data_IF_607264413150
#
_entry.id   IF_607264413150
#
_cell.length_a   1.000
_cell.length_b   1.000
_cell.length_c   1.000
_cell.angle_alpha   90.00
_cell.angle_beta   90.00
_cell.angle_gamma   90.00
#
_symmetry.space_group_name_H-M   'P 1'
#
loop_
_entity.id
_entity.type
_entity.pdbx_description
1 polymer ?
#
# COMPACT_ATOMS: atom_id res chain seq x y z
N UNK A 1 1.43 23.37 -32.84
CA UNK A 1 1.33 21.88 -32.68
C UNK A 1 2.61 21.51 -32.11
N UNK A 2 3.60 21.98 -30.54
CA UNK A 2 4.55 21.00 -30.49
C UNK A 2 4.43 19.65 -29.90
N UNK A 3 5.66 18.67 -30.95
CA UNK A 3 5.14 17.38 -31.18
C UNK A 3 6.11 16.67 -29.87
N UNK A 4 5.86 17.61 -28.16
CA UNK A 4 6.57 16.93 -27.31
C UNK A 4 5.79 16.39 -26.25
N UNK A 5 4.53 16.56 -26.74
CA UNK A 5 3.21 15.68 -25.56
C UNK A 5 3.19 14.37 -26.42
N UNK A 6 4.12 13.51 -26.52
CA UNK A 6 4.37 12.36 -27.08
C UNK A 6 4.66 11.06 -25.82
N UNK A 7 3.96 10.70 -24.86
CA UNK A 7 3.93 9.57 -24.18
C UNK A 7 4.96 10.10 -22.64
N UNK A 8 4.92 11.21 -21.87
CA UNK A 8 5.59 10.86 -20.71
C UNK A 8 5.01 9.64 -19.98
N UNK A 9 5.88 8.57 -19.22
CA UNK A 9 5.68 7.63 -18.52
C UNK A 9 4.27 8.09 -17.53
N UNK A 10 3.31 7.43 -17.63
CA UNK A 10 1.95 7.80 -16.91
C UNK A 10 2.51 7.01 -15.13
N UNK A 11 2.52 7.58 -14.29
CA UNK A 11 2.74 6.84 -12.95
C UNK A 11 1.56 6.54 -12.31
N UNK A 12 1.12 5.57 -12.74
CA UNK A 12 0.15 4.86 -12.12
C UNK A 12 -0.29 5.12 -10.29
N UNK A 13 0.40 4.90 -9.62
CA UNK A 13 0.19 5.66 -8.42
C UNK A 13 -0.34 7.26 -8.04
N UNK A 14 0.03 8.03 -9.01
CA UNK A 14 -0.52 9.40 -9.35
C UNK A 14 -1.87 9.36 -8.60
N UNK A 15 -1.75 10.89 -7.41
CA UNK A 15 -3.10 10.65 -6.63
C UNK A 15 -3.31 9.31 -5.89
N UNK A 16 -3.24 8.40 -5.68
CA UNK A 16 -3.16 7.49 -4.38
C UNK A 16 -3.01 7.96 -3.49
N UNK A 17 -3.87 7.76 -2.71
CA UNK A 17 -3.99 7.98 -0.85
C UNK A 17 -2.54 7.11 -0.71
N UNK A 18 -1.94 8.06 0.43
CA UNK A 18 -0.56 7.77 1.10
C UNK A 18 -0.51 6.75 1.90
N UNK A 19 -1.66 6.11 2.94
CA UNK A 19 -1.78 5.09 3.39
C UNK A 19 -1.71 3.60 2.33
N UNK A 20 -2.33 3.69 1.03
CA UNK A 20 -2.73 3.28 0.19
C UNK A 20 -1.70 2.66 -0.74
N UNK A 21 -0.65 3.81 -0.91
CA UNK A 21 0.83 3.39 -1.38
C UNK A 21 1.89 1.73 -0.45
N UNK A 22 1.54 3.16 1.17
CA UNK A 22 1.97 2.02 2.00
C UNK A 22 1.51 0.30 2.01
N UNK A 23 0.43 0.84 1.70
CA UNK A 23 0.07 -0.91 1.81
C UNK A 23 0.19 -1.61 0.66
N UNK A 24 0.28 -1.22 -0.64
CA UNK A 24 0.56 -1.75 -1.67
C UNK A 24 2.01 -1.76 -1.77
N UNK A 25 2.65 -0.68 -1.16
CA UNK A 25 4.38 -1.40 -0.72
C UNK A 25 4.73 -2.76 -0.04
N UNK A 26 3.84 -3.06 0.93
CA UNK A 26 4.21 -4.03 1.93
C UNK A 26 3.46 -5.30 0.92
N UNK A 27 2.30 -5.36 -0.02
CA UNK A 27 2.03 -6.23 -0.52
C UNK A 27 2.65 -6.85 -1.68
N UNK A 28 3.30 -5.78 -2.61
CA UNK A 28 4.12 -6.22 -3.67
C UNK A 28 5.29 -6.07 -3.77
N UNK A 29 5.80 -6.02 -2.38
CA UNK A 29 7.53 -5.40 -2.24
C UNK A 29 7.95 -6.99 -2.28
N UNK A 30 7.66 -7.89 -2.34
CA UNK A 30 8.45 -9.41 -2.01
C UNK A 30 8.94 -9.79 -0.63
N UNK A 31 8.82 -10.73 -0.57
CA UNK A 31 9.24 -11.45 0.93
C UNK A 31 7.92 -10.79 1.93
N UNK A 32 6.80 -10.52 1.96
CA UNK A 32 5.76 -10.40 2.77
C UNK A 32 5.49 -9.31 3.28
N UNK A 33 4.82 -9.00 4.18
CA UNK A 33 4.91 -7.43 4.90
C UNK A 33 5.75 -7.56 6.37
N UNK A 34 5.56 -8.66 6.54
CA UNK A 34 6.78 -9.03 8.18
C UNK A 34 8.21 -8.80 7.67
N UNK A 35 8.53 -9.45 6.52
CA UNK A 35 10.14 -8.82 6.24
C UNK A 35 10.31 -7.49 5.58
N UNK A 36 9.73 -6.78 4.97
CA UNK A 36 9.78 -5.61 4.73
C UNK A 36 8.88 -4.36 5.36
N UNK A 37 8.08 -4.63 6.64
CA UNK A 37 7.54 -3.50 7.48
C UNK A 37 8.61 -2.71 8.18
N UNK A 38 10.07 -3.04 8.10
CA UNK A 38 10.57 -1.98 9.36
C UNK A 38 11.09 -1.09 7.85
N UNK A 39 11.92 -1.89 7.24
CA UNK A 39 12.63 -0.75 5.67
C UNK A 39 11.14 -0.31 5.04
N UNK A 40 10.07 -0.30 5.03
CA UNK A 40 8.72 0.40 4.72
C UNK A 40 8.75 1.57 5.77
N UNK A 41 8.51 1.04 7.01
CA UNK A 41 8.86 2.28 8.02
C UNK A 41 9.61 3.09 7.92
N UNK A 42 10.89 2.76 8.06
CA UNK A 42 11.74 4.05 7.63
C UNK A 42 11.39 4.79 6.52
N UNK A 43 11.15 4.08 5.74
CA UNK A 43 10.77 4.92 4.32
C UNK A 43 10.27 5.74 4.15
N UNK A 44 8.62 5.55 5.01
CA UNK A 44 7.83 6.52 4.77
C UNK A 44 7.82 7.38 6.34
N UNK A 45 8.86 7.01 7.26
CA UNK A 45 9.58 8.13 8.28
C UNK A 45 8.37 7.75 9.76
N UNK A 46 8.09 6.88 9.46
CA UNK A 46 6.61 6.13 11.06
C UNK A 46 7.40 4.95 11.72
N UNK A 47 6.39 4.26 12.47
CA UNK A 47 7.01 3.23 13.15
C UNK A 47 6.25 2.06 12.52
N UNK A 48 6.88 1.03 12.76
CA UNK A 48 6.26 -0.44 12.06
C UNK A 48 4.29 -0.66 12.92
N UNK A 49 4.29 0.23 13.97
CA UNK A 49 2.76 -0.03 14.23
C UNK A 49 2.09 1.25 14.19
N UNK A 50 2.06 2.49 13.59
CA UNK A 50 1.74 2.87 12.93
C UNK A 50 1.68 2.60 11.48
N UNK A 51 2.45 2.17 10.97
CA UNK A 51 2.26 1.27 9.05
C UNK A 51 1.39 0.58 9.51
N UNK A 52 1.01 -0.56 10.12
CA UNK A 52 0.11 -1.75 10.88
C UNK A 52 -1.14 -0.79 11.01
N UNK A 53 -1.98 0.54 11.47
CA UNK A 53 -2.78 1.29 11.61
C UNK A 53 -3.24 1.53 10.39
N UNK A 54 -1.69 2.08 9.59
CA UNK A 54 -2.21 2.97 8.33
C UNK A 54 -2.92 1.38 7.55
N UNK A 55 -2.47 0.23 7.62
CA UNK A 55 -2.42 -0.68 6.65
C UNK A 55 -3.83 -1.20 7.16
N UNK A 56 -4.33 -1.59 8.22
CA UNK A 56 -5.59 -1.77 8.89
C UNK A 56 -6.68 -0.61 8.36
N UNK A 57 -6.57 0.59 8.36
CA UNK A 57 -7.53 1.46 7.49
C UNK A 57 -8.11 0.96 6.07
N UNK A 58 -6.57 1.09 6.03
CA UNK A 58 -6.93 0.44 3.94
C UNK A 58 -8.05 -0.65 3.87
N UNK A 59 -7.61 -1.70 4.41
CA UNK A 59 -8.15 -2.98 4.59
C UNK A 59 -9.72 -2.91 4.70
N UNK A 60 -9.89 -2.51 6.02
CA UNK A 60 -11.28 -1.97 6.41
C UNK A 60 -12.10 -0.81 5.17
N UNK A 61 -11.67 -0.16 4.83
CA UNK A 61 -12.30 0.64 4.01
C UNK A 61 -12.65 -0.48 2.61
N UNK A 62 -11.51 -0.98 2.24
CA UNK A 62 -11.59 -2.00 0.71
C UNK A 62 -12.95 -2.72 1.69
N UNK A 63 -12.83 -3.54 2.53
CA UNK A 63 -13.68 -4.54 3.07
C UNK A 63 -15.18 -4.10 3.18
N UNK A 64 -15.29 -2.71 3.42
CA UNK A 64 -16.68 -1.77 3.69
C UNK A 64 -17.05 -1.18 2.04
N UNK A 65 -16.45 -1.36 1.04
CA UNK A 65 -16.53 -0.84 -0.21
C UNK A 65 -16.90 -2.25 -1.02
N UNK A 66 -15.95 -3.18 -1.00
CA UNK A 66 -16.14 -4.48 -1.49
C UNK A 66 -16.45 -5.96 -1.28
N UNK A 67 -16.59 -5.65 -0.12
CA UNK A 67 -17.25 -6.78 0.99
C UNK A 67 -16.59 -7.88 1.66
N UNK A 68 -15.31 -7.90 0.85
CA UNK A 68 -14.08 -8.83 1.09
C UNK A 68 -12.90 -7.97 0.61
N UNK A 69 -11.83 -8.82 1.38
CA UNK A 69 -10.36 -8.45 0.38
C UNK A 69 -9.92 -9.69 -0.12
N UNK A 70 -9.40 -9.45 -2.02
CA UNK A 70 -8.69 -10.39 -1.68
C UNK A 70 -7.80 -11.23 -1.28
N UNK A 71 -7.18 -12.74 -1.55
CA UNK A 71 -6.25 -13.13 -0.66
C UNK A 71 -5.02 -12.47 -0.62
N UNK A 72 -4.14 -12.01 -1.69
CA UNK A 72 -3.47 -10.96 -1.24
C UNK A 72 -3.29 -9.85 -0.56
N UNK A 73 -4.23 -8.76 -0.42
CA UNK A 73 -4.73 -7.71 0.25
C UNK A 73 -5.11 -8.19 1.91
N UNK A 74 -5.87 -9.55 2.12
CA UNK A 74 -6.06 -10.29 3.54
C UNK A 74 -4.74 -10.54 3.92
N UNK A 75 -3.84 -11.03 3.28
CA UNK A 75 -2.55 -11.48 3.70
C UNK A 75 -1.85 -9.74 4.87
N UNK A 76 -2.02 -9.01 4.12
CA UNK A 76 -1.20 -7.82 4.62
C UNK A 76 -2.00 -7.22 5.74
N UNK A 77 -3.39 -7.09 5.44
CA UNK A 77 -4.38 -7.11 6.44
C UNK A 77 -4.18 -7.98 7.69
N UNK A 78 -4.13 -8.99 7.71
CA UNK A 78 -4.09 -10.07 8.92
C UNK A 78 -2.36 -9.60 9.30
N UNK A 79 -1.39 -9.67 8.93
CA UNK A 79 -0.35 -9.23 9.62
C UNK A 79 -0.87 -7.73 10.26
N UNK A 80 -1.22 -6.64 9.37
CA UNK A 80 -1.29 -5.54 10.33
C UNK A 80 -1.94 -5.58 11.88
N UNK A 81 -3.18 -7.19 11.76
CA UNK A 81 -3.99 -7.07 12.98
C UNK A 81 -3.12 -8.13 14.16
N UNK A 82 -2.47 -8.28 14.01
CA UNK A 82 -1.08 -9.51 14.60
C UNK A 82 -0.57 -8.62 15.77
#
# INVERSE_FOLDING_TARGET
>A
MNDKDINAPINQFEGVPLNVLMFLNLRDGGGGPALRAEAAAEFYGITVAELKAECRKVGMDWIAQDGALIEINQRVYDWARS
#
